data_IF_234916122223
#
_entry.id   IF_234916122223
#
_cell.length_a   1.000
_cell.length_b   1.000
_cell.length_c   1.000
_cell.angle_alpha   90.00
_cell.angle_beta   90.00
_cell.angle_gamma   90.00
#
_symmetry.space_group_name_H-M   'P 1'
#
loop_
_entity.id
_entity.type
_entity.pdbx_description
1 polymer ?
#
# COMPACT_ATOMS: atom_id res chain seq x y z
N UNK A 1 5.05 3.50 -22.29
CA UNK A 1 5.50 4.99 -21.56
C UNK A 1 6.16 4.64 -20.37
N UNK A 2 5.44 4.35 -18.93
CA UNK A 2 5.29 3.54 -18.07
C UNK A 2 6.85 2.94 -17.75
N UNK A 3 7.71 2.54 -18.75
CA UNK A 3 8.27 1.48 -18.34
C UNK A 3 9.17 1.89 -17.60
N UNK A 4 9.72 0.62 -16.26
CA UNK A 4 10.31 0.72 -15.36
C UNK A 4 10.38 2.80 -14.45
N UNK A 5 9.18 3.35 -14.62
CA UNK A 5 9.03 4.87 -13.78
C UNK A 5 7.92 4.23 -12.70
N UNK A 6 7.04 3.04 -13.03
CA UNK A 6 6.35 2.43 -12.27
C UNK A 6 6.77 1.43 -12.02
N UNK A 7 6.60 0.25 -10.83
CA UNK A 7 6.62 -1.43 -10.47
C UNK A 7 5.58 -1.10 -10.14
N UNK A 8 5.02 -2.63 -10.49
CA UNK A 8 3.60 -3.36 -9.84
C UNK A 8 4.07 -3.81 -8.20
N UNK A 9 3.81 -3.20 -7.71
CA UNK A 9 3.70 -4.04 -5.99
C UNK A 9 2.37 -4.90 -5.91
N UNK A 10 1.95 -6.03 -5.42
CA UNK A 10 0.99 -6.74 -5.19
C UNK A 10 0.52 -6.47 -3.62
N UNK A 11 -0.90 -6.10 -3.74
CA UNK A 11 -1.40 -6.20 -2.61
C UNK A 11 -2.82 -6.91 -2.71
N UNK A 12 -3.53 -7.09 -1.23
CA UNK A 12 -4.37 -8.37 -1.40
C UNK A 12 -4.76 -8.08 0.03
N UNK A 13 -6.39 -8.28 -0.23
CA UNK A 13 -7.44 -8.39 1.00
C UNK A 13 -8.38 -9.38 1.32
N UNK A 14 -8.88 -10.29 2.51
CA UNK A 14 -9.41 -10.96 2.82
C UNK A 14 -10.86 -10.34 3.63
N UNK A 15 -11.87 -11.22 4.17
CA UNK A 15 -13.08 -11.05 4.21
C UNK A 15 -13.65 -12.02 4.49
N UNK A 16 -14.26 -11.89 5.96
CA UNK A 16 -14.81 -12.28 7.36
C UNK A 16 -15.96 -12.75 6.41
N UNK A 17 -16.78 -14.22 6.81
CA UNK A 17 -18.19 -13.89 6.52
C UNK A 17 -19.14 -12.59 7.76
N UNK A 18 -20.66 -12.65 7.72
CA UNK A 18 -21.04 -11.61 8.56
C UNK A 18 -20.84 -12.13 9.80
N UNK A 19 -20.42 -10.79 10.58
CA UNK A 19 -19.93 -11.48 12.34
C UNK A 19 -21.16 -10.60 13.28
N UNK A 20 -21.91 -11.12 13.88
CA UNK A 20 -22.53 -11.17 14.33
C UNK A 20 -22.32 -9.79 15.73
N UNK A 21 -23.61 -8.87 16.01
CA UNK A 21 -23.07 -8.15 17.28
C UNK A 21 -22.34 -8.23 18.22
N UNK A 22 -22.35 -9.58 18.82
CA UNK A 22 -21.52 -10.33 20.11
C UNK A 22 -20.19 -10.26 19.82
N UNK A 23 -20.16 -10.88 18.50
CA UNK A 23 -18.92 -10.63 17.76
C UNK A 23 -18.07 -10.05 17.94
N UNK A 24 -18.92 -8.83 16.82
CA UNK A 24 -17.89 -7.17 17.15
C UNK A 24 -17.75 -6.86 18.27
N UNK A 25 -18.88 -7.02 19.21
CA UNK A 25 -18.80 -6.43 20.72
C UNK A 25 -17.53 -7.02 21.44
N UNK A 26 -17.08 -8.73 20.98
CA UNK A 26 -16.32 -9.25 21.52
C UNK A 26 -14.69 -8.87 21.01
N UNK A 27 -14.55 -8.37 19.26
CA UNK A 27 -13.31 -7.82 19.45
C UNK A 27 -12.80 -6.19 19.40
N UNK A 28 -13.90 -5.44 19.97
CA UNK A 28 -13.67 -3.88 20.23
C UNK A 28 -14.45 -2.93 19.43
N UNK A 29 -15.05 -3.34 17.82
CA UNK A 29 -15.36 -2.60 17.35
C UNK A 29 -17.26 -2.36 17.67
N UNK A 30 -17.21 -1.37 17.91
CA UNK A 30 -18.58 -0.71 18.32
C UNK A 30 -19.37 0.22 16.96
N UNK A 31 -18.50 0.58 15.91
CA UNK A 31 -19.23 1.17 14.90
C UNK A 31 -18.32 0.82 14.16
N UNK A 32 -18.15 1.34 12.53
CA UNK A 32 -17.93 0.97 11.29
C UNK A 32 -16.22 1.84 11.67
N UNK A 33 -15.25 1.35 12.60
CA UNK A 33 -14.30 1.83 12.68
C UNK A 33 -13.22 1.48 11.67
N UNK A 34 -12.34 2.18 10.81
CA UNK A 34 -11.35 1.77 10.09
C UNK A 34 -9.73 1.94 11.02
N UNK A 35 -9.05 1.23 11.28
CA UNK A 35 -8.30 0.56 11.47
C UNK A 35 -6.97 0.25 11.18
N UNK A 36 -5.77 0.99 11.41
CA UNK A 36 -4.30 0.55 10.91
C UNK A 36 -3.52 0.38 12.48
N UNK A 37 -2.55 -0.75 11.98
CA UNK A 37 -1.34 -0.97 13.17
C UNK A 37 -0.30 0.35 12.97
N UNK A 38 0.33 0.35 14.21
CA UNK A 38 2.02 1.01 13.45
C UNK A 38 2.86 0.26 13.36
N UNK A 39 2.90 -0.72 12.71
CA UNK A 39 3.88 -1.17 11.87
C UNK A 39 4.37 -0.46 10.51
N UNK A 40 5.56 -0.95 10.45
CA UNK A 40 6.07 -0.46 8.82
C UNK A 40 5.47 -1.18 7.49
N UNK A 41 5.01 -2.29 8.05
CA UNK A 41 4.23 -2.96 7.44
C UNK A 41 2.72 -2.88 7.35
N UNK A 42 2.43 -1.55 7.90
CA UNK A 42 1.25 -1.47 7.98
C UNK A 42 0.03 -2.56 7.81
N UNK A 43 -0.62 -3.33 8.66
CA UNK A 43 -1.39 -4.00 8.71
C UNK A 43 -3.05 -3.01 8.92
N UNK A 44 -4.10 -2.90 7.81
CA UNK A 44 -5.28 -2.17 7.77
C UNK A 44 -6.75 -3.41 7.84
N UNK A 45 -7.71 -2.68 8.30
CA UNK A 45 -8.59 -2.99 8.57
C UNK A 45 -9.42 -2.21 8.40
N UNK A 46 -11.15 -2.95 8.75
CA UNK A 46 -12.55 -2.13 8.36
C UNK A 46 -13.40 -2.74 8.81
N UNK A 47 -14.33 -2.84 9.66
CA UNK A 47 -15.81 -2.56 9.57
C UNK A 47 -16.64 -2.71 8.24
N UNK A 48 -17.22 -3.36 7.60
CA UNK A 48 -18.10 -3.17 6.32
C UNK A 48 -19.64 -3.27 7.04
N UNK A 49 -20.36 -2.40 5.91
CA UNK A 49 -22.09 -2.08 6.32
C UNK A 49 -22.06 -3.63 6.22
N UNK A 50 -22.03 -4.57 5.21
CA UNK A 50 -22.60 -5.71 5.31
C UNK A 50 -22.06 -6.63 6.86
N UNK A 51 -21.34 -6.03 7.99
CA UNK A 51 -21.09 -6.47 9.14
C UNK A 51 -19.81 -7.91 8.57
N UNK A 52 -18.78 -7.49 7.65
CA UNK A 52 -17.96 -8.45 7.78
C UNK A 52 -16.50 -7.56 7.80
N UNK A 53 -15.66 -8.16 8.48
CA UNK A 53 -13.96 -7.64 9.10
C UNK A 53 -13.27 -8.01 7.49
N UNK A 54 -12.83 -6.80 7.16
CA UNK A 54 -11.54 -6.74 5.88
C UNK A 54 -10.68 -6.21 6.48
N UNK A 55 -9.38 -6.77 5.94
CA UNK A 55 -8.03 -7.04 6.03
C UNK A 55 -7.46 -7.10 5.48
N UNK A 56 -6.13 -5.93 4.96
CA UNK A 56 -5.21 -5.96 4.28
C UNK A 56 -3.83 -5.76 4.75
N UNK A 57 -2.75 -5.81 4.28
CA UNK A 57 -1.30 -5.65 4.18
C UNK A 57 -0.55 -5.41 3.41
N UNK A 58 0.29 -4.85 3.58
CA UNK A 58 1.67 -3.97 2.73
C UNK A 58 1.63 -5.65 1.51
N UNK A 59 1.37 -4.83 0.49
CA UNK A 59 2.09 -5.85 -0.89
C UNK A 59 3.16 -6.28 -0.82
N UNK A 60 3.74 -6.99 -1.86
CA UNK A 60 4.83 -7.88 -2.04
C UNK A 60 5.27 -7.47 -4.09
N UNK A 61 6.61 -7.44 -3.88
CA UNK A 61 7.12 -7.56 -4.97
C UNK A 61 7.06 -8.49 -5.82
N UNK A 62 6.81 -8.75 -7.06
CA UNK A 62 7.27 -10.12 -7.97
C UNK A 62 8.10 -9.68 -8.63
N UNK A 63 9.30 -10.93 -8.85
CA UNK A 63 10.18 -10.71 -10.06
C UNK A 63 9.55 -10.37 -11.10
N UNK A 64 10.15 -9.42 -12.32
CA UNK A 64 10.12 -9.62 -13.64
C UNK A 64 8.96 -8.16 -13.57
N UNK A 65 8.40 -7.78 -12.46
CA UNK A 65 7.71 -6.72 -12.53
C UNK A 65 6.17 -6.43 -13.28
N UNK A 66 5.56 -7.64 -13.58
CA UNK A 66 4.21 -7.69 -14.32
C UNK A 66 3.16 -7.93 -13.61
N UNK A 67 2.02 -6.61 -14.04
CA UNK A 67 1.26 -6.24 -13.11
C UNK A 67 -0.16 -7.84 -13.27
N UNK A 68 -0.36 -8.39 -11.89
CA UNK A 68 -1.33 -9.05 -11.60
C UNK A 68 -2.63 -9.21 -11.69
N UNK A 69 -3.33 -9.29 -12.27
CA UNK A 69 -4.87 -8.90 -12.45
C UNK A 69 -5.66 -9.68 -11.59
N UNK A 70 -5.19 -11.12 -11.48
CA UNK A 70 -5.81 -12.52 -10.97
C UNK A 70 -5.47 -12.76 -9.37
N UNK A 71 -4.96 -11.70 -8.31
CA UNK A 71 -3.99 -12.28 -7.23
C UNK A 71 -5.39 -12.67 -6.51
N UNK A 72 -6.00 -12.84 -6.47
CA UNK A 72 -7.53 -12.86 -5.75
C UNK A 72 -7.44 -14.48 -4.96
N UNK A 73 -6.91 -15.49 -5.79
CA UNK A 73 -6.71 -16.85 -6.06
C UNK A 73 -5.70 -17.48 -5.16
N UNK A 74 -4.45 -16.56 -5.06
CA UNK A 74 -3.50 -16.86 -4.18
C UNK A 74 -3.50 -17.71 -2.78
N UNK A 75 -3.34 -19.11 -2.86
CA UNK A 75 -3.80 -19.44 -1.30
C UNK A 75 -2.87 -19.06 -0.36
N UNK A 76 -1.50 -18.67 -0.70
CA UNK A 76 -0.45 -18.21 0.14
C UNK A 76 -0.31 -17.03 0.48
N UNK A 77 -1.53 -15.92 -0.20
CA UNK A 77 -1.94 -14.81 0.46
C UNK A 77 -2.69 -14.63 1.18
N UNK A 78 -3.89 -15.30 0.74
CA UNK A 78 -4.78 -15.49 1.63
C UNK A 78 -4.48 -15.89 3.03
N UNK A 79 -3.60 -17.47 2.98
CA UNK A 79 -3.82 -18.14 4.29
C UNK A 79 -3.16 -16.43 4.95
N UNK A 80 -1.91 -15.83 4.96
CA UNK A 80 -0.85 -15.14 4.76
C UNK A 80 -1.79 -14.35 5.73
N UNK A 81 -2.56 -13.54 5.21
CA UNK A 81 -3.76 -12.50 5.59
C UNK A 81 -4.74 -12.97 6.57
N UNK A 82 -5.13 -14.02 6.47
CA UNK A 82 -5.79 -14.93 7.60
C UNK A 82 -5.33 -15.25 8.89
N UNK A 83 -3.77 -15.19 8.77
CA UNK A 83 -3.18 -15.22 9.70
C UNK A 83 -2.59 -14.51 10.48
N UNK A 84 -2.32 -13.36 9.86
CA UNK A 84 -2.83 -11.78 10.43
C UNK A 84 -3.56 -11.32 11.38
N UNK A 85 -4.77 -11.96 10.55
CA UNK A 85 -5.95 -11.24 10.90
C UNK A 85 -6.35 -12.34 12.41
N UNK A 86 -5.90 -13.29 12.62
CA UNK A 86 -5.92 -14.36 13.44
C UNK A 86 -4.78 -14.12 14.74
N UNK A 87 -3.67 -13.45 14.48
CA UNK A 87 -2.40 -13.19 15.16
C UNK A 87 -2.91 -11.98 15.75
N UNK A 88 -4.11 -10.83 15.26
CA UNK A 88 -4.53 -9.74 16.15
C UNK A 88 -5.39 -9.94 16.47
N UNK A 89 -6.72 -11.04 16.12
CA UNK A 89 -8.08 -11.06 16.50
C UNK A 89 -8.10 -12.63 17.14
N UNK A 90 -7.45 -13.33 18.08
CA UNK A 90 -7.55 -14.67 18.16
C UNK A 90 -9.14 -15.31 18.35
N UNK A 91 -10.00 -14.13 18.78
CA UNK A 91 -11.48 -14.79 18.51
C UNK A 91 -12.43 -15.12 17.28
N UNK A 92 -11.02 -14.62 16.02
CA UNK A 92 -12.13 -15.01 15.23
C UNK A 92 -11.69 -16.55 14.59
N UNK A 93 -10.83 -17.19 15.27
CA UNK A 93 -11.18 -19.01 15.66
C UNK A 93 -12.49 -19.36 15.09
N UNK A 94 -12.07 -20.12 14.19
CA UNK A 94 -13.82 -20.77 13.21
C UNK A 94 -14.54 -19.95 12.79
N UNK A 95 -13.68 -18.66 12.85
CA UNK A 95 -15.09 -17.49 11.69
C UNK A 95 -14.35 -18.15 9.90
N UNK A 96 -15.33 -18.23 8.92
CA UNK A 96 -14.85 -18.68 7.91
C UNK A 96 -14.96 -17.21 7.26
N UNK A 97 -12.96 -16.88 6.44
CA UNK A 97 -13.18 -16.03 5.14
C UNK A 97 -13.66 -16.43 4.00
N UNK A 98 -14.97 -15.54 3.60
CA UNK A 98 -15.34 -15.70 2.31
C UNK A 98 -15.27 -15.17 0.86
N UNK A 99 -14.49 -14.45 0.95
CA UNK A 99 -13.91 -13.08 -0.08
C UNK A 99 -12.57 -13.22 0.38
N UNK A 100 -11.66 -13.13 -0.78
CA UNK A 100 -10.19 -12.55 -1.28
C UNK A 100 -10.33 -12.13 -2.04
N UNK A 101 -9.59 -11.00 -2.62
CA UNK A 101 -8.85 -9.86 -3.63
C UNK A 101 -7.76 -9.33 -3.90
N UNK A 102 -7.38 -9.02 -4.77
CA UNK A 102 -6.37 -7.86 -5.10
C UNK A 102 -5.89 -7.76 -6.06
N UNK A 103 -4.68 -6.84 -5.93
CA UNK A 103 -4.36 -6.29 -7.62
C UNK A 103 -3.14 -5.76 -6.90
N UNK A 104 -2.73 -5.20 -7.95
CA UNK A 104 -1.17 -4.18 -8.19
C UNK A 104 -1.32 -2.78 -8.13
N UNK A 105 -0.67 -2.62 -7.20
CA UNK A 105 -0.40 -0.53 -6.91
C UNK A 105 0.84 -0.26 -7.86
N UNK A 106 0.72 0.68 -8.56
CA UNK A 106 1.71 1.25 -9.41
C UNK A 106 2.28 2.45 -8.28
N UNK A 107 4.01 1.65 -7.95
CA UNK A 107 4.59 2.67 -7.18
C UNK A 107 5.91 3.16 -7.71
N UNK A 108 5.61 4.61 -7.93
CA UNK A 108 6.97 5.43 -8.78
C UNK A 108 8.54 5.31 -7.64
N UNK A 109 9.32 5.65 -8.17
CA UNK A 109 10.43 5.73 -8.27
C UNK A 109 10.99 6.34 -6.47
N UNK A 110 10.58 7.49 -6.77
CA UNK A 110 10.49 8.25 -5.51
C UNK A 110 9.60 8.33 -4.54
N UNK A 111 8.46 7.82 -4.65
CA UNK A 111 7.65 6.90 -3.82
C UNK A 111 6.74 7.86 -3.05
N UNK A 112 6.69 9.00 -4.25
CA UNK A 112 5.70 10.23 -4.06
C UNK A 112 4.88 10.15 -4.83
N UNK A 113 3.63 10.32 -4.69
CA UNK A 113 2.42 10.03 -5.85
C UNK A 113 2.61 11.49 -6.97
N UNK A 114 2.57 11.84 -8.37
CA UNK A 114 2.30 12.82 -9.33
C UNK A 114 1.78 12.70 -10.13
N UNK A 115 1.75 13.84 -10.22
CA UNK A 115 0.45 14.56 -11.94
C UNK A 115 1.85 14.80 -12.93
N UNK A 116 1.56 14.46 -14.27
CA UNK A 116 2.75 14.78 -15.22
C UNK A 116 1.23 15.83 -16.28
N UNK A 117 2.24 17.20 -16.87
CA UNK A 117 1.33 17.40 -17.41
C UNK A 117 2.47 18.14 -18.93
N UNK A 118 2.39 16.98 -19.79
CA UNK A 118 3.07 17.35 -21.39
C UNK A 118 2.07 18.24 -22.32
N UNK A 119 2.43 19.55 -22.05
CA UNK A 119 1.57 20.21 -23.49
C UNK A 119 2.03 19.97 -24.90
N UNK A 120 3.60 19.61 -24.50
CA UNK A 120 4.14 19.21 -25.83
C UNK A 120 3.13 18.34 -26.78
N UNK A 121 3.46 16.86 -25.63
CA UNK A 121 2.40 15.39 -26.18
C UNK A 121 1.34 15.62 -25.97
N UNK A 122 0.34 16.92 -25.83
CA UNK A 122 -1.13 17.08 -25.12
C UNK A 122 -1.57 15.40 -24.44
N UNK A 123 -0.66 15.32 -23.18
CA UNK A 123 -0.72 14.41 -22.39
C UNK A 123 -0.92 14.84 -20.85
N UNK A 124 -1.96 13.94 -20.49
CA UNK A 124 -1.83 13.95 -18.65
C UNK A 124 -2.18 13.22 -18.31
N UNK A 125 -1.78 12.94 -16.81
CA UNK A 125 -1.18 11.52 -16.06
C UNK A 125 -1.30 11.88 -14.68
N UNK A 126 -1.84 10.88 -13.64
CA UNK A 126 -2.05 11.84 -12.67
C UNK A 126 -2.03 9.94 -11.84
N UNK A 127 -1.10 9.66 -10.66
CA UNK A 127 -1.04 8.18 -9.96
C UNK A 127 -0.04 8.17 -9.26
N UNK A 128 0.44 7.28 -9.19
CA UNK A 128 1.66 6.81 -7.79
C UNK A 128 1.57 6.87 -6.64
N UNK A 129 -0.11 6.75 -6.16
CA UNK A 129 -0.62 7.12 -5.14
C UNK A 129 -0.17 5.89 -3.75
N UNK A 130 0.67 4.74 -4.02
CA UNK A 130 0.94 3.60 -3.17
C UNK A 130 0.15 3.06 -2.57
N UNK A 131 -1.03 3.25 -2.12
CA UNK A 131 -2.44 2.42 -1.86
C UNK A 131 -3.07 3.49 -1.21
N UNK A 132 -2.69 4.25 -1.21
CA UNK A 132 -3.20 5.87 -0.76
C UNK A 132 -4.47 6.85 -1.85
N UNK A 133 -4.90 5.92 -2.67
CA UNK A 133 -5.63 6.87 -4.12
C UNK A 133 -7.09 7.33 -3.95
N UNK A 134 -7.81 6.79 -2.70
CA UNK A 134 -9.28 7.23 -2.74
C UNK A 134 -9.41 8.68 -2.59
N UNK A 135 -9.05 9.37 -1.78
CA UNK A 135 -8.92 10.76 -1.14
C UNK A 135 -8.01 11.56 -2.66
N UNK A 136 -6.69 11.17 -2.62
CA UNK A 136 -5.11 11.58 -3.58
C UNK A 136 -6.08 11.83 -5.42
N UNK A 137 -6.83 10.83 -5.59
CA UNK A 137 -7.12 10.68 -7.47
C UNK A 137 -7.92 11.49 -7.28
N UNK A 138 -9.49 12.21 -6.26
CA UNK A 138 -10.11 13.03 -6.40
C UNK A 138 -9.35 14.64 -6.46
N UNK A 139 -8.59 14.88 -5.62
CA UNK A 139 -7.56 15.87 -5.65
C UNK A 139 -6.90 16.06 -6.80
N UNK A 140 -6.13 14.66 -7.20
CA UNK A 140 -5.07 14.80 -8.41
C UNK A 140 -6.23 15.07 -9.55
N UNK A 141 -7.30 14.36 -9.46
CA UNK A 141 -8.62 14.56 -10.84
C UNK A 141 -8.67 16.10 -10.84
N UNK A 142 -9.44 16.84 -10.07
CA UNK A 142 -9.51 18.40 -10.12
C UNK A 142 -7.70 18.79 -10.61
N UNK A 143 -7.02 18.45 -10.56
CA UNK A 143 -5.69 19.88 -10.60
C UNK A 143 -5.61 19.09 -12.11
N UNK A 144 -5.52 17.86 -12.45
CA UNK A 144 -5.48 17.52 -13.92
C UNK A 144 -6.27 17.96 -14.67
N UNK A 145 -7.49 18.30 -14.50
CA UNK A 145 -8.74 19.09 -15.42
C UNK A 145 -8.63 20.73 -15.26
N UNK A 146 -7.68 21.48 -14.03
CA UNK A 146 -7.64 22.71 -14.35
C UNK A 146 -5.89 23.04 -14.79
N UNK A 147 -5.35 22.08 -15.22
CA UNK A 147 -4.04 22.06 -16.23
C UNK A 147 -4.62 22.08 -17.54
N UNK A 148 -5.49 20.99 -17.51
CA UNK A 148 -5.71 20.87 -19.47
C UNK A 148 -6.65 21.98 -19.60
N UNK A 149 -7.21 22.50 -18.73
CA UNK A 149 -8.55 23.83 -18.87
C UNK A 149 -7.29 25.23 -19.04
N UNK A 150 -5.92 25.56 -18.76
CA UNK A 150 -5.09 26.63 -18.13
C UNK A 150 -5.33 27.18 -17.48
N UNK A 151 -5.63 26.69 -16.04
CA UNK A 151 -6.35 27.34 -14.77
C UNK A 151 -5.07 27.69 -14.08
N UNK A 152 -5.11 28.81 -13.43
CA UNK A 152 -3.82 28.71 -12.18
C UNK A 152 -4.17 29.06 -11.03
N UNK A 153 -4.58 27.83 -10.36
CA UNK A 153 -5.02 27.55 -9.24
C UNK A 153 -3.35 27.66 -8.17
N UNK A 154 -3.73 27.36 -7.04
CA UNK A 154 -2.51 26.90 -5.52
C UNK A 154 -2.19 25.15 -6.03
N UNK A 155 -3.35 24.24 -6.61
CA UNK A 155 -3.36 22.92 -6.68
C UNK A 155 -2.30 22.87 -7.74
N UNK A 156 -2.59 23.76 -9.14
CA UNK A 156 -1.77 23.54 -9.79
C UNK A 156 0.07 23.91 -10.12
N UNK A 157 0.03 24.54 -8.64
CA UNK A 157 1.73 24.98 -8.56
C UNK A 157 2.29 24.34 -7.38
N UNK A 158 1.69 22.75 -6.91
CA UNK A 158 1.91 22.01 -5.95
C UNK A 158 3.01 21.03 -6.78
N UNK A 159 4.17 20.79 -5.15
CA UNK A 159 5.29 20.22 -6.28
C UNK A 159 5.22 18.66 -6.68
N UNK A 160 3.80 18.00 -6.03
CA UNK A 160 3.55 16.80 -7.21
C UNK A 160 3.42 17.28 -8.57
N UNK A 161 2.73 18.22 -8.98
CA UNK A 161 2.58 18.67 -10.39
C UNK A 161 4.10 18.63 -11.10
N UNK A 162 4.24 17.80 -11.81
CA UNK A 162 5.63 18.10 -12.90
C UNK A 162 4.63 18.77 -14.60
N UNK A 163 5.14 19.57 -14.78
CA UNK A 163 5.15 20.17 -16.25
C UNK A 163 6.37 19.81 -16.96
N UNK A 164 6.20 18.34 -17.90
CA UNK A 164 7.54 18.14 -18.72
C UNK A 164 6.61 16.62 -19.15
N UNK A 165 7.64 16.10 -19.67
CA UNK A 165 7.28 14.44 -19.95
C UNK A 165 7.69 13.49 -18.77
N UNK A 166 7.02 11.87 -19.19
CA UNK A 166 7.11 11.19 -18.63
C UNK A 166 8.37 10.64 -18.62
N UNK A 167 8.99 11.11 -20.11
CA UNK A 167 10.44 10.70 -19.89
C UNK A 167 11.07 11.11 -18.52
N UNK A 168 10.93 12.20 -18.12
CA UNK A 168 11.41 13.07 -16.79
C UNK A 168 11.54 12.64 -15.65
N UNK A 169 10.69 11.70 -15.64
CA UNK A 169 10.51 10.63 -14.21
C UNK A 169 11.64 9.86 -13.95
N UNK A 170 11.52 9.73 -12.37
CA UNK A 170 12.92 8.67 -11.83
C UNK A 170 12.56 7.45 -12.82
N UNK A 171 13.50 6.45 -13.38
CA UNK A 171 13.66 5.47 -13.49
C UNK A 171 13.45 4.32 -12.10
N UNK A 172 12.98 3.26 -12.34
CA UNK A 172 13.52 2.16 -10.96
C UNK A 172 14.99 1.61 -12.20
N UNK A 173 15.81 1.02 -11.14
CA UNK A 173 16.57 0.41 -11.51
C UNK A 173 16.48 -0.97 -12.31
N UNK A 174 17.23 -1.47 -13.11
CA UNK A 174 17.25 -2.81 -13.98
C UNK A 174 16.56 -3.75 -12.77
N UNK A 175 15.66 -5.01 -13.18
CA UNK A 175 15.85 -6.07 -12.47
C UNK A 175 17.39 -6.95 -12.35
N UNK A 176 17.37 -7.61 -11.27
CA UNK A 176 16.70 -7.72 -10.29
C UNK A 176 17.02 -6.92 -8.84
N UNK A 177 17.28 -5.54 -9.62
CA UNK A 177 17.45 -4.95 -8.19
C UNK A 177 16.26 -4.13 -7.52
N UNK A 178 15.16 -4.30 -8.46
CA UNK A 178 13.77 -3.42 -7.69
C UNK A 178 13.54 -4.35 -6.64
N UNK A 179 13.80 -5.94 -7.43
CA UNK A 179 12.81 -6.86 -5.88
C UNK A 179 14.03 -7.50 -4.58
N UNK A 180 15.44 -7.39 -4.92
CA UNK A 180 16.31 -7.03 -3.83
C UNK A 180 15.80 -6.41 -3.00
N UNK A 181 15.62 -5.18 -3.45
CA UNK A 181 15.73 -4.35 -2.44
C UNK A 181 14.25 -3.94 -1.85
N UNK A 182 13.65 -4.23 -2.37
CA UNK A 182 12.02 -4.52 -1.44
C UNK A 182 12.03 -5.11 -1.07
N UNK A 183 12.95 -6.68 -1.23
CA UNK A 183 12.90 -7.75 -0.36
C UNK A 183 13.93 -7.88 0.87
N UNK A 184 14.93 -6.89 0.89
CA UNK A 184 15.52 -6.61 2.24
C UNK A 184 15.21 -5.41 2.95
N UNK A 185 14.13 -4.70 2.49
CA UNK A 185 13.84 -3.52 3.19
C UNK A 185 12.49 -4.42 4.01
N UNK A 186 11.73 -5.00 3.45
CA UNK A 186 10.79 -6.00 4.38
C UNK A 186 11.10 -6.74 5.10
N UNK A 187 12.45 -7.62 5.13
CA UNK A 187 13.07 -8.19 6.04
C UNK A 187 14.17 -7.36 7.07
N UNK A 188 14.05 -6.48 6.78
CA UNK A 188 14.57 -5.07 8.16
C UNK A 188 13.31 -4.87 8.84
N UNK A 189 12.40 -4.96 8.47
CA UNK A 189 10.61 -4.72 8.64
C UNK A 189 10.23 -5.36 9.76
N UNK A 190 10.43 -6.58 9.03
CA UNK A 190 10.21 -7.92 9.78
C UNK A 190 11.01 -8.08 10.93
N UNK A 191 12.54 -7.76 11.26
CA UNK A 191 13.53 -8.05 11.94
C UNK A 191 13.36 -7.00 13.42
N UNK A 192 13.36 -5.84 12.73
CA UNK A 192 12.84 -4.75 13.86
C UNK A 192 11.61 -4.57 14.48
N UNK A 193 10.40 -5.24 13.92
CA UNK A 193 9.17 -5.91 14.88
C UNK A 193 9.41 -6.53 15.86
N UNK A 194 10.22 -7.87 15.32
CA UNK A 194 10.82 -8.86 15.87
C UNK A 194 11.89 -8.58 17.03
N UNK A 195 12.66 -7.72 16.70
CA UNK A 195 13.44 -7.48 18.27
C UNK A 195 12.61 -6.74 19.07
N UNK A 196 11.92 -5.33 18.89
CA UNK A 196 10.91 -4.97 19.72
C UNK A 196 9.67 -5.77 20.64
N UNK A 197 9.49 -6.94 19.84
CA UNK A 197 8.76 -7.67 20.69
C UNK A 197 9.16 -8.23 21.75
N UNK A 198 10.40 -8.62 21.40
CA UNK A 198 11.37 -9.66 22.22
C UNK A 198 12.64 -9.39 22.73
N UNK A 199 12.60 -8.07 22.65
CA UNK A 199 14.44 -7.39 23.29
C UNK A 199 13.43 -6.43 24.04
N UNK A 200 12.59 -5.45 22.75
CA UNK A 200 12.49 -4.01 23.43
C UNK A 200 13.38 -3.08 22.84
N UNK A 201 13.42 -2.16 23.68
CA UNK A 201 14.46 -0.93 23.44
C UNK A 201 16.01 -1.48 23.84
N UNK A 202 16.72 -2.14 22.76
CA UNK A 202 17.99 -2.36 23.17
C UNK A 202 18.86 -1.86 22.06
N UNK A 203 20.32 -1.73 22.10
CA UNK A 203 21.78 -1.37 21.17
C UNK A 203 21.14 -1.84 20.13
N UNK A 204 20.68 -3.43 19.40
CA UNK A 204 20.62 -4.28 18.47
C UNK A 204 19.17 -3.63 18.00
N UNK A 205 18.47 -3.57 18.28
CA UNK A 205 16.59 -2.65 17.89
C UNK A 205 16.89 -1.30 17.29
N UNK A 206 17.62 -0.48 18.34
CA UNK A 206 18.20 0.59 17.81
C UNK A 206 18.86 0.62 16.54
N UNK A 207 19.80 0.16 16.36
CA UNK A 207 20.18 0.17 14.99
C UNK A 207 19.80 -0.49 14.21
N UNK A 208 18.81 -1.32 14.10
CA UNK A 208 17.98 -2.31 13.07
C UNK A 208 16.87 -1.14 12.96
N UNK A 209 16.28 -0.31 13.91
CA UNK A 209 15.69 0.89 13.90
C UNK A 209 15.71 2.31 12.39
N UNK A 210 17.23 2.53 13.20
CA UNK A 210 18.35 3.36 12.59
C UNK A 210 18.27 2.73 10.61
N UNK A 211 18.65 1.43 10.74
CA UNK A 211 18.58 1.07 9.47
C UNK A 211 17.07 1.28 8.28
N UNK A 212 15.96 0.70 8.88
CA UNK A 212 14.98 1.03 8.34
C UNK A 212 14.31 2.24 8.30
N UNK A 213 15.01 3.00 9.11
CA UNK A 213 14.42 4.61 8.83
C UNK A 213 14.82 4.71 7.94
N UNK A 214 16.45 4.52 7.21
CA UNK A 214 17.08 4.75 6.10
C UNK A 214 16.67 4.12 4.80
N UNK A 215 15.94 3.21 4.95
CA UNK A 215 15.19 2.21 4.05
C UNK A 215 13.72 2.69 3.67
N UNK A 216 12.77 3.32 4.51
CA UNK A 216 11.82 3.98 4.69
C UNK A 216 11.58 5.36 3.69
N UNK A 217 11.01 4.68 2.41
CA UNK A 217 11.04 6.04 2.22
C UNK A 217 10.09 7.74 2.88
N UNK A 218 9.22 7.03 3.34
CA UNK A 218 8.27 8.43 3.89
C UNK A 218 8.88 9.10 5.30
#
# INVERSE_FOLDING_TARGET
PLYRRMIPVQTGMVATEPLSEKQWSTLGFHHNETFADCTRAATYLQRTADQRLVIGARGHYLPGGLPQHTLADSSAMRQTREGIALGLFPQLSGIRFTHSWGGSVGVPRGWHPHIVHDAHSRLATAGGYIGEGVGASFLFGQTVAELLTDQQTERTQMPWVHRGCLADLRRWEPEPLPGLGLKATMTAFAAEEWLLERVGDSAATRAVSWLCDHLDPH
#
